data_IF_797614801900
#
_entry.id   IF_797614801900
#
_cell.length_a   1.000
_cell.length_b   1.000
_cell.length_c   1.000
_cell.angle_alpha   90.00
_cell.angle_beta   90.00
_cell.angle_gamma   90.00
#
_symmetry.space_group_name_H-M   'P 1'
#
loop_
_entity.id
_entity.type
_entity.pdbx_description
1 polymer ?
#
# COMPACT_ATOMS: atom_id res chain seq x y z
N UNK A 1 18.70 -6.65 17.88
CA UNK A 1 18.43 -6.34 16.61
C UNK A 1 17.64 -5.25 16.07
N UNK A 2 17.98 -4.35 14.89
CA UNK A 2 16.96 -3.97 14.52
C UNK A 2 16.00 -4.51 13.84
N UNK A 3 14.44 -3.65 14.19
CA UNK A 3 13.40 -4.29 13.55
C UNK A 3 12.48 -3.43 12.42
N UNK A 4 11.95 -3.59 11.43
CA UNK A 4 11.38 -2.89 10.92
C UNK A 4 9.96 -3.70 10.55
N UNK A 5 8.74 -2.28 10.52
CA UNK A 5 7.60 -2.63 9.66
C UNK A 5 7.53 -2.06 8.12
N UNK A 6 7.13 -3.09 7.35
CA UNK A 6 6.93 -2.73 6.01
C UNK A 6 5.51 -2.87 5.29
N UNK A 7 5.37 -1.67 5.05
CA UNK A 7 3.56 -1.77 4.67
C UNK A 7 3.21 -1.97 3.18
N UNK A 8 2.42 -2.25 2.50
CA UNK A 8 1.74 -2.12 1.32
C UNK A 8 1.29 -0.71 1.13
N UNK A 9 1.13 -0.27 0.15
CA UNK A 9 -0.08 0.90 -0.41
C UNK A 9 -1.50 0.81 -0.52
N UNK A 10 -1.39 0.40 -1.34
CA UNK A 10 -2.70 0.35 -1.97
C UNK A 10 -3.90 -0.65 -0.97
N UNK A 11 -4.84 -0.07 -0.71
CA UNK A 11 -6.16 -0.66 -0.19
C UNK A 11 -4.97 -0.71 1.40
N UNK A 12 -4.16 -0.42 1.95
CA UNK A 12 -3.58 -0.77 3.03
C UNK A 12 -3.04 0.55 3.63
N UNK A 13 -2.51 1.41 3.04
CA UNK A 13 -2.42 2.86 3.84
C UNK A 13 -3.01 3.98 3.29
N UNK A 14 -3.60 3.40 1.79
CA UNK A 14 -4.65 4.07 1.56
C UNK A 14 -5.46 3.82 0.92
N UNK A 15 -6.84 4.42 0.81
CA UNK A 15 -8.09 3.64 0.31
C UNK A 15 -7.93 3.79 -1.43
N UNK A 16 -7.33 3.13 -1.92
CA UNK A 16 -7.25 2.89 -3.47
C UNK A 16 -8.84 2.81 -4.28
N UNK A 17 -9.66 1.62 -3.71
CA UNK A 17 -10.30 0.99 -4.25
C UNK A 17 -11.78 2.17 -3.75
N UNK A 18 -11.76 3.41 -2.86
CA UNK A 18 -12.43 4.38 -2.39
C UNK A 18 -12.15 5.30 -3.06
N UNK A 19 -11.18 5.53 -3.99
CA UNK A 19 -10.69 6.75 -4.80
C UNK A 19 -10.87 6.72 -6.41
N UNK A 20 -10.87 5.07 -6.45
CA UNK A 20 -11.00 4.54 -8.01
C UNK A 20 -12.47 4.79 -8.11
N UNK A 21 -13.43 4.28 -7.31
CA UNK A 21 -14.40 4.64 -6.90
C UNK A 21 -15.45 5.63 -7.44
N UNK A 22 -14.46 6.76 -6.15
CA UNK A 22 -15.09 8.39 -7.12
C UNK A 22 -14.82 8.78 -8.20
N UNK A 23 -13.71 8.18 -8.94
CA UNK A 23 -13.26 8.85 -10.20
C UNK A 23 -14.16 8.15 -10.92
N UNK A 24 -14.69 6.85 -10.94
CA UNK A 24 -15.98 6.02 -11.50
C UNK A 24 -16.90 7.29 -11.11
N UNK A 25 -17.63 7.44 -10.35
CA UNK A 25 -18.62 8.19 -9.66
C UNK A 25 -18.82 9.55 -10.50
N UNK A 26 -17.66 10.29 -10.47
CA UNK A 26 -17.52 11.77 -10.95
C UNK A 26 -17.72 11.31 -12.42
N UNK A 27 -16.93 10.36 -13.42
CA UNK A 27 -17.01 10.16 -14.66
C UNK A 27 -18.58 9.75 -15.34
N UNK A 28 -19.41 8.89 -14.50
CA UNK A 28 -20.55 8.55 -14.64
C UNK A 28 -21.65 8.58 -13.67
N UNK A 29 -21.72 10.25 -13.51
CA UNK A 29 -22.81 10.66 -12.99
C UNK A 29 -24.20 9.94 -12.35
N UNK A 30 -24.49 9.40 -11.20
CA UNK A 30 -25.82 8.66 -10.93
C UNK A 30 -25.40 7.45 -11.58
N UNK A 31 -24.97 7.03 -12.55
CA UNK A 31 -24.68 5.46 -13.10
C UNK A 31 -24.53 4.53 -11.89
N UNK A 32 -24.77 3.98 -11.03
CA UNK A 32 -24.30 3.14 -9.92
C UNK A 32 -23.88 1.69 -10.64
N UNK A 33 -24.16 1.25 -11.88
CA UNK A 33 -24.18 -0.15 -12.78
C UNK A 33 -22.72 0.06 -12.94
N UNK A 34 -22.83 1.39 -14.05
CA UNK A 34 -21.31 1.38 -14.69
C UNK A 34 -20.26 1.47 -13.19
N UNK A 35 -20.30 2.28 -12.40
CA UNK A 35 -19.42 2.06 -10.98
C UNK A 35 -19.20 0.91 -10.68
N UNK A 36 -20.36 -0.40 -10.42
CA UNK A 36 -20.35 -1.42 -9.99
C UNK A 36 -19.64 -2.83 -10.66
N UNK A 37 -19.55 -2.20 -12.77
CA UNK A 37 -18.76 -2.75 -13.40
C UNK A 37 -17.68 -2.65 -13.38
N UNK A 38 -17.24 -1.67 -13.91
CA UNK A 38 -15.77 -0.68 -13.54
C UNK A 38 -14.83 -1.41 -12.38
N UNK A 39 -15.42 -1.32 -11.22
CA UNK A 39 -14.96 -1.78 -10.22
C UNK A 39 -14.54 -3.46 -10.52
N UNK A 40 -15.33 -4.04 -10.75
CA UNK A 40 -15.34 -5.56 -10.52
C UNK A 40 -14.39 -5.54 -11.75
N UNK A 41 -13.83 -5.10 -12.85
CA UNK A 41 -12.90 -5.51 -13.87
C UNK A 41 -11.94 -4.59 -13.43
N UNK A 42 -11.99 -3.76 -11.86
CA UNK A 42 -10.67 -3.19 -12.03
C UNK A 42 -9.87 -4.11 -11.04
N UNK A 43 -10.92 -5.04 -10.11
CA UNK A 43 -10.69 -5.61 -8.87
C UNK A 43 -9.19 -5.30 -8.43
N UNK A 44 -9.39 -4.20 -7.74
CA UNK A 44 -8.32 -3.33 -6.85
C UNK A 44 -7.00 -3.61 -7.45
N UNK A 45 -7.40 -3.08 -8.25
CA UNK A 45 -5.48 -2.89 -9.09
C UNK A 45 -5.13 -4.32 -9.73
N UNK A 46 -5.80 -5.17 -9.72
CA UNK A 46 -5.34 -6.86 -10.02
C UNK A 46 -5.89 -6.86 -11.15
N UNK A 47 -7.53 -6.38 -11.95
CA UNK A 47 -7.87 -6.85 -12.75
C UNK A 47 -7.33 -6.63 -13.99
N UNK A 48 -7.68 -7.11 -15.29
CA UNK A 48 -7.40 -7.34 -16.99
C UNK A 48 -7.30 -5.84 -17.35
N UNK A 49 -6.20 -4.77 -17.15
CA UNK A 49 -6.51 -3.68 -17.65
C UNK A 49 -7.16 -3.73 -19.20
N UNK A 50 -6.86 -4.30 -20.10
CA UNK A 50 -7.35 -4.07 -21.08
C UNK A 50 -9.06 -3.85 -21.53
N UNK A 51 -9.37 -4.94 -20.47
CA UNK A 51 -11.17 -5.68 -20.91
C UNK A 51 -11.16 -4.16 -19.77
N UNK A 52 -11.05 -3.26 -18.71
CA UNK A 52 -11.70 -2.07 -18.29
C UNK A 52 -11.10 -0.95 -19.21
N UNK A 53 -10.40 -0.81 -19.44
CA UNK A 53 -10.06 0.30 -20.66
C UNK A 53 -11.08 0.14 -21.73
N UNK A 54 -11.52 -1.08 -22.41
CA UNK A 54 -12.33 -1.09 -23.28
C UNK A 54 -13.43 -1.09 -23.01
N UNK A 55 -13.77 -1.10 -21.84
CA UNK A 55 -15.49 -0.86 -21.29
C UNK A 55 -15.30 0.63 -21.19
N UNK A 56 -14.42 0.82 -20.11
CA UNK A 56 -14.28 2.93 -19.99
C UNK A 56 -14.73 3.21 -21.18
N UNK A 57 -13.75 3.13 -22.27
CA UNK A 57 -14.04 3.75 -23.98
C UNK A 57 -15.60 3.59 -24.78
N UNK A 58 -15.94 2.33 -24.07
CA UNK A 58 -17.52 2.27 -24.82
C UNK A 58 -18.26 2.94 -23.90
N UNK A 59 -18.35 2.94 -22.90
CA UNK A 59 -19.25 4.07 -21.92
C UNK A 59 -19.06 5.52 -22.08
N UNK A 60 -17.71 5.44 -22.10
CA UNK A 60 -17.62 7.44 -22.25
C UNK A 60 -16.97 7.86 -23.77
N UNK A 61 -16.93 7.29 -24.58
CA UNK A 61 -16.20 7.82 -25.45
C UNK A 61 -14.71 8.51 -25.70
N UNK A 62 -14.29 8.23 -24.37
CA UNK A 62 -12.98 8.64 -23.92
C UNK A 62 -12.19 7.24 -24.06
N UNK A 63 -10.54 7.12 -24.39
CA UNK A 63 -9.82 6.70 -23.92
C UNK A 63 -9.04 6.87 -22.54
N UNK A 64 -9.08 5.60 -21.82
CA UNK A 64 -8.51 5.74 -20.40
C UNK A 64 -7.23 4.73 -20.72
N UNK A 65 -6.17 4.91 -19.65
CA UNK A 65 -4.75 4.39 -19.57
C UNK A 65 -4.01 3.82 -18.32
N UNK A 66 -3.14 3.32 -18.24
CA UNK A 66 -2.30 3.10 -16.59
C UNK A 66 -1.95 4.17 -16.32
N UNK A 67 -1.89 5.29 -16.75
CA UNK A 67 -1.23 6.67 -16.32
C UNK A 67 -2.24 7.34 -16.14
N UNK A 68 -3.20 7.78 -16.57
CA UNK A 68 -4.50 8.31 -16.79
C UNK A 68 -5.35 8.09 -15.24
N UNK A 69 -5.58 7.07 -15.14
CA UNK A 69 -6.06 6.17 -14.34
C UNK A 69 -4.73 6.33 -13.07
N UNK A 70 -3.83 6.06 -13.03
CA UNK A 70 -3.24 6.10 -12.06
C UNK A 70 -2.97 7.64 -10.87
N UNK A 71 -3.01 8.67 -12.13
CA UNK A 71 -3.28 9.86 -11.75
C UNK A 71 -4.53 10.56 -10.97
N UNK A 72 -5.78 9.81 -11.73
CA UNK A 72 -7.13 10.13 -11.08
C UNK A 72 -7.26 8.96 -9.52
N UNK A 73 -6.62 8.66 -9.49
CA UNK A 73 -6.16 7.96 -8.17
C UNK A 73 -5.69 8.54 -7.19
N UNK A 74 -4.68 9.34 -7.77
CA UNK A 74 -3.83 10.25 -6.91
C UNK A 74 -4.56 10.95 -6.58
N UNK A 75 -5.66 11.95 -7.30
CA UNK A 75 -5.55 12.87 -7.07
C UNK A 75 -7.34 13.04 -6.11
N UNK A 76 -7.97 11.58 -6.12
CA UNK A 76 -8.61 11.29 -5.06
C UNK A 76 -8.50 10.97 -4.04
N UNK A 77 -7.12 10.17 -4.19
CA UNK A 77 -6.38 10.22 -2.67
C UNK A 77 -6.24 11.16 -1.69
N UNK A 78 -6.41 10.81 -0.29
CA UNK A 78 -6.74 11.83 0.85
C UNK A 78 -5.71 11.46 1.94
N UNK A 79 -5.39 12.11 2.87
CA UNK A 79 -4.11 12.15 3.63
C UNK A 79 -5.43 11.82 5.23
N UNK A 80 -4.88 10.88 5.76
CA UNK A 80 -5.78 10.27 7.08
C UNK A 80 -4.83 10.84 8.22
N UNK A 81 -5.26 11.49 8.78
CA UNK A 81 -4.65 12.42 9.93
C UNK A 81 -4.53 11.56 10.83
N UNK A 82 -5.55 10.63 11.67
CA UNK A 82 -5.00 9.88 12.24
C UNK A 82 -4.28 8.60 12.34
N UNK A 83 -3.96 8.13 10.84
CA UNK A 83 -3.31 7.19 10.52
C UNK A 83 -1.96 7.46 10.67
N UNK A 84 -1.84 9.19 9.99
CA UNK A 84 -0.18 9.72 9.69
C UNK A 84 0.49 10.02 11.29
N UNK A 85 -0.31 10.43 11.69
CA UNK A 85 0.28 10.44 13.65
C UNK A 85 0.33 9.32 14.12
N UNK A 86 -0.01 7.95 14.18
CA UNK A 86 0.09 6.74 14.40
C UNK A 86 1.31 6.51 13.87
N UNK A 87 1.67 6.55 12.66
CA UNK A 87 2.70 6.10 11.62
C UNK A 87 3.83 7.25 12.06
N UNK A 88 4.01 8.32 12.28
CA UNK A 88 4.80 9.33 12.75
C UNK A 88 5.56 8.80 14.43
N UNK A 89 4.74 8.40 15.24
CA UNK A 89 4.87 7.50 17.06
C UNK A 89 5.83 6.57 16.46
N UNK A 90 5.07 5.57 15.59
CA UNK A 90 6.10 4.62 15.11
C UNK A 90 7.49 4.79 14.51
N UNK A 91 7.52 5.72 13.91
CA UNK A 91 8.69 5.78 12.81
C UNK A 91 10.01 6.37 13.97
N UNK A 92 9.20 6.84 15.09
CA UNK A 92 10.56 7.29 16.80
C UNK A 92 10.79 6.14 17.18
N UNK A 93 10.31 5.29 16.92
CA UNK A 93 10.75 3.50 17.59
C UNK A 93 11.19 2.32 16.89
N UNK A 94 10.96 2.31 15.37
CA UNK A 94 11.71 1.00 14.32
C UNK A 94 11.28 2.05 12.80
N UNK A 95 12.54 1.57 12.09
CA UNK A 95 12.01 1.28 11.03
C UNK A 95 10.46 0.90 9.76
N UNK A 96 10.51 2.08 9.49
CA UNK A 96 9.06 2.05 8.61
C UNK A 96 9.52 2.25 7.24
N UNK A 97 8.81 1.55 6.38
CA UNK A 97 8.80 1.39 4.77
C UNK A 97 7.45 0.75 4.35
N UNK A 98 7.60 1.02 2.47
CA UNK A 98 6.58 1.34 1.90
C UNK A 98 7.15 -0.18 0.95
N UNK A 99 6.43 -1.20 0.42
CA UNK A 99 6.46 -2.02 -0.62
C UNK A 99 5.17 -2.45 -1.38
N UNK A 100 5.75 -1.39 -2.42
CA UNK A 100 4.38 -1.66 -3.52
C UNK A 100 4.40 -2.00 -4.77
N UNK A 101 3.61 -2.85 -5.71
CA UNK A 101 3.53 -2.99 -6.84
C UNK A 101 2.64 -2.09 -8.17
N UNK A 102 3.71 -1.51 -8.54
CA UNK A 102 3.14 -0.37 -9.65
C UNK A 102 4.08 -0.01 -10.49
N UNK A 103 3.78 1.16 -10.97
CA UNK A 103 4.68 2.12 -11.49
C UNK A 103 4.54 3.05 -10.45
N UNK A 104 6.67 3.10 -10.45
CA UNK A 104 7.18 4.42 -10.20
C UNK A 104 6.31 6.01 -9.82
N UNK A 105 6.00 6.61 -10.97
CA UNK A 105 4.98 7.27 -11.27
C UNK A 105 3.87 7.59 -10.58
N UNK A 106 3.36 6.45 -10.87
CA UNK A 106 1.73 6.18 -10.27
C UNK A 106 2.04 5.91 -8.48
N UNK A 107 2.81 5.40 -8.07
CA UNK A 107 2.75 4.88 -6.70
C UNK A 107 3.42 6.21 -6.14
N UNK A 108 4.32 6.92 -6.21
CA UNK A 108 4.72 7.75 -5.97
C UNK A 108 3.52 9.10 -5.74
N UNK A 109 3.08 9.42 -6.96
CA UNK A 109 2.19 10.19 -6.84
C UNK A 109 0.88 10.01 -5.48
N UNK A 110 0.66 8.91 -5.53
CA UNK A 110 -0.45 8.33 -4.56
C UNK A 110 0.28 8.65 -2.91
N UNK A 111 1.58 8.18 -2.92
CA UNK A 111 2.46 8.05 -1.53
C UNK A 111 2.34 9.88 -1.34
N UNK A 112 2.62 10.64 -2.08
CA UNK A 112 2.81 12.60 -1.76
C UNK A 112 0.93 12.77 -1.59
N UNK A 113 0.24 12.28 -2.42
CA UNK A 113 -1.20 12.74 -2.11
C UNK A 113 -1.82 12.25 -0.62
N UNK A 114 -1.19 11.00 -0.24
CA UNK A 114 -1.61 10.52 1.26
C UNK A 114 -0.46 11.18 2.47
N UNK A 115 0.20 12.08 1.96
CA UNK A 115 0.95 12.73 2.58
C UNK A 115 1.86 12.04 3.95
N UNK A 116 2.05 10.84 2.96
CA UNK A 116 3.34 9.91 3.43
C UNK A 116 4.43 10.16 3.35
N UNK A 117 4.74 11.27 2.29
CA UNK A 117 6.00 12.06 2.65
C UNK A 117 7.11 12.02 3.82
N UNK A 118 5.94 12.62 4.55
CA UNK A 118 6.17 13.43 5.80
C UNK A 118 6.73 12.59 6.82
N UNK A 119 6.44 11.23 6.67
CA UNK A 119 6.63 10.40 7.96
C UNK A 119 7.21 9.05 7.21
N UNK A 120 7.35 9.01 5.75
CA UNK A 120 8.13 7.64 5.10
C UNK A 120 8.83 7.79 4.10
N UNK A 121 10.68 8.32 4.25
CA UNK A 121 11.07 9.07 2.83
C UNK A 121 11.18 7.93 2.15
N UNK A 122 11.85 8.88 0.69
CA UNK A 122 11.35 8.25 -0.81
C UNK A 122 12.42 6.89 -0.44
N UNK A 123 13.84 6.95 0.24
CA UNK A 123 14.62 5.92 -0.02
C UNK A 123 14.11 4.87 0.70
N UNK A 124 12.96 4.32 1.77
CA UNK A 124 12.37 3.54 2.17
C UNK A 124 10.92 3.59 1.66
N UNK A 125 10.64 4.14 -0.14
CA UNK A 125 9.64 3.37 -0.96
C UNK A 125 10.10 2.97 -1.85
N UNK A 126 9.53 1.27 -1.82
CA UNK A 126 10.28 0.09 -2.65
C UNK A 126 9.03 -0.08 -3.71
N UNK A 127 8.84 0.12 -4.70
CA UNK A 127 8.22 0.17 -6.25
C UNK A 127 8.66 -0.94 -6.88
N UNK A 128 7.97 -1.74 -7.09
CA UNK A 128 8.28 -2.55 -8.10
C UNK A 128 8.76 -2.65 -9.31
N UNK A 129 8.11 -1.50 -10.25
CA UNK A 129 9.02 -1.22 -11.46
C UNK A 129 10.58 -0.48 -10.79
N UNK A 130 10.97 0.12 -10.07
CA UNK A 130 11.83 0.58 -9.66
C UNK A 130 12.68 -0.35 -9.32
N UNK A 131 12.92 -1.55 -8.46
CA UNK A 131 12.80 -2.47 -7.88
C UNK A 131 13.20 -3.84 -8.93
N UNK A 132 12.85 -3.55 -10.05
CA UNK A 132 12.93 -4.77 -10.55
C UNK A 132 12.16 -6.31 -10.99
N UNK A 133 11.09 -6.09 -9.73
CA UNK A 133 10.68 -7.55 -9.22
C UNK A 133 9.78 -6.96 -8.47
N UNK A 134 8.63 -7.85 -8.16
CA UNK A 134 6.93 -7.42 -7.90
C UNK A 134 6.59 -8.82 -6.43
N UNK A 135 6.04 -8.35 -6.11
CA UNK A 135 4.97 -9.07 -5.15
C UNK A 135 4.80 -10.21 -5.62
N UNK A 136 4.55 -11.09 -4.95
CA UNK A 136 5.04 -12.29 -4.00
C UNK A 136 6.38 -12.61 -4.23
N UNK A 137 7.26 -12.14 -5.23
CA UNK A 137 8.73 -12.67 -5.66
C UNK A 137 9.63 -12.31 -4.36
N UNK A 138 10.33 -13.01 -3.62
CA UNK A 138 11.43 -12.72 -2.71
C UNK A 138 12.18 -11.51 -2.93
N UNK A 139 12.06 -11.74 -4.07
CA UNK A 139 13.61 -10.41 -4.38
C UNK A 139 13.56 -8.50 -3.71
N UNK A 140 12.00 -8.58 -3.94
CA UNK A 140 11.70 -7.09 -3.82
C UNK A 140 11.19 -6.93 -1.98
N UNK A 141 11.51 -7.97 -1.29
CA UNK A 141 10.90 -8.00 0.05
C UNK A 141 12.63 -7.95 0.77
N UNK A 142 13.24 -8.70 -0.07
CA UNK A 142 14.81 -8.97 0.67
C UNK A 142 15.35 -7.51 0.14
N UNK A 143 15.52 -6.73 -0.68
CA UNK A 143 16.38 -5.71 -1.15
C UNK A 143 15.22 -4.66 -0.58
N UNK A 144 14.02 -4.67 -0.06
CA UNK A 144 14.17 -4.15 0.95
C UNK A 144 14.38 -4.03 2.38
N UNK A 145 14.32 -5.21 3.17
CA UNK A 145 15.42 -5.79 3.85
C UNK A 145 16.85 -5.13 4.29
N UNK A 146 17.19 -5.39 2.70
CA UNK A 146 18.98 -4.98 2.96
C UNK A 146 18.97 -3.34 2.78
N UNK A 147 18.21 -2.53 1.99
CA UNK A 147 18.43 -0.96 2.25
C UNK A 147 17.86 -0.57 3.34
N UNK A 148 17.01 -1.23 4.10
CA UNK A 148 16.95 -1.02 5.48
C UNK A 148 18.00 -1.59 6.25
N UNK A 149 19.06 -2.37 5.96
CA UNK A 149 19.83 -2.93 7.03
C UNK A 149 19.28 -3.56 8.09
N UNK A 150 18.18 -4.30 7.76
CA UNK A 150 17.93 -5.52 8.96
C UNK A 150 17.76 -6.52 8.40
N UNK A 151 17.24 -7.78 9.24
CA UNK A 151 16.82 -9.06 8.49
C UNK A 151 15.40 -9.28 8.17
N UNK A 152 15.23 -10.49 7.22
CA UNK A 152 13.76 -10.18 6.99
C UNK A 152 13.16 -11.21 8.35
N UNK A 153 13.33 -11.73 9.14
CA UNK A 153 12.67 -12.07 10.29
C UNK A 153 12.81 -10.99 11.12
N UNK A 154 13.24 -10.05 11.20
CA UNK A 154 13.29 -9.05 12.29
C UNK A 154 12.47 -8.28 11.65
N UNK A 155 11.74 -7.95 10.66
CA UNK A 155 10.22 -7.66 9.37
C UNK A 155 8.94 -7.97 9.86
N UNK A 156 8.22 -7.29 10.08
CA UNK A 156 6.80 -7.13 9.94
C UNK A 156 6.49 -6.51 8.63
N UNK A 157 4.97 -7.36 7.84
CA UNK A 157 4.73 -6.67 6.97
C UNK A 157 3.14 -6.71 6.38
N UNK A 158 2.50 -5.55 6.36
CA UNK A 158 1.11 -5.52 6.36
C UNK A 158 0.51 -5.35 4.89
N UNK A 159 0.09 -5.90 4.83
CA UNK A 159 -0.37 -5.71 3.63
C UNK A 159 -2.32 -5.97 3.54
N UNK A 160 -2.95 -5.84 2.30
CA UNK A 160 -4.15 -6.53 1.99
C UNK A 160 -4.29 -8.06 1.00
N UNK A 161 -3.21 -7.72 -0.19
CA UNK A 161 -3.54 -9.16 -0.80
C UNK A 161 -2.87 -10.46 -0.07
N UNK A 162 -3.38 -11.46 -0.22
CA UNK A 162 -3.35 -12.47 0.02
C UNK A 162 -1.92 -13.14 -0.59
N UNK A 163 -2.02 -13.45 -1.41
CA UNK A 163 -0.60 -14.22 -2.57
C UNK A 163 0.46 -13.18 -2.00
N UNK A 164 0.09 -11.71 -2.91
CA UNK A 164 1.42 -10.90 -2.78
C UNK A 164 2.05 -10.46 -1.72
N UNK A 165 0.93 -10.09 -0.32
CA UNK A 165 1.69 -9.29 0.51
C UNK A 165 1.87 -10.34 1.96
N UNK A 166 1.19 -11.96 2.15
CA UNK A 166 0.85 -12.45 2.93
C UNK A 166 2.17 -13.47 2.93
N UNK A 167 1.95 -14.49 1.93
CA UNK A 167 2.16 -15.63 1.21
C UNK A 167 3.50 -15.35 0.71
N UNK A 168 4.27 -14.32 0.01
CA UNK A 168 5.50 -13.41 -0.45
C UNK A 168 6.07 -13.16 1.15
N UNK A 169 5.80 -12.23 1.79
CA UNK A 169 6.29 -11.59 2.94
C UNK A 169 6.77 -13.08 3.45
N UNK A 170 5.84 -13.48 3.78
CA UNK A 170 6.38 -15.31 4.74
C UNK A 170 7.32 -15.92 4.11
N UNK A 171 7.47 -16.04 2.58
CA UNK A 171 8.36 -17.01 1.98
C UNK A 171 9.54 -16.34 2.21
N UNK A 172 10.47 -15.34 2.81
CA UNK A 172 11.71 -14.66 3.17
C UNK A 172 11.62 -14.32 4.74
N UNK A 173 10.39 -15.21 5.38
CA UNK A 173 10.66 -14.96 7.03
C UNK A 173 10.00 -13.69 7.98
N UNK A 174 9.68 -12.86 6.91
CA UNK A 174 8.72 -11.79 7.87
C UNK A 174 7.39 -12.49 8.52
N UNK A 175 7.26 -11.82 9.49
CA UNK A 175 6.09 -11.58 10.33
C UNK A 175 4.87 -10.68 9.58
N UNK A 176 4.04 -11.69 9.26
CA UNK A 176 2.96 -10.64 8.18
C UNK A 176 1.77 -11.01 8.70
N UNK A 177 1.23 -9.31 8.70
CA UNK A 177 -0.35 -9.23 9.05
C UNK A 177 -1.20 -9.00 7.95
N UNK A 178 -2.50 -9.87 7.53
CA UNK A 178 -3.24 -9.28 6.58
C UNK A 178 -4.53 -8.53 7.09
N UNK A 179 -3.96 -6.74 6.07
CA UNK A 179 -5.53 -6.20 6.43
C UNK A 179 -6.59 -6.18 5.54
N UNK A 180 -7.88 -6.33 5.93
CA UNK A 180 -8.48 -6.32 5.62
C UNK A 180 -9.88 -5.43 5.18
N UNK A 181 -8.95 -3.86 5.21
CA UNK A 181 -9.87 -3.13 5.20
C UNK A 181 -8.63 -1.91 5.20
N UNK A 182 -8.75 -0.64 4.51
CA UNK A 182 -7.32 0.42 4.49
C UNK A 182 -7.40 0.62 5.89
N UNK A 183 -5.77 1.11 6.41
CA UNK A 183 -5.48 1.36 7.64
C UNK A 183 -5.94 2.72 8.30
N UNK A 184 -6.76 2.85 9.38
CA UNK A 184 -6.90 4.03 10.09
C UNK A 184 -5.74 4.23 11.42
N UNK A 185 -5.43 5.17 11.85
CA UNK A 185 -4.88 5.24 13.38
C UNK A 185 -4.84 3.66 13.82
N UNK A 186 -6.72 4.12 14.61
CA UNK A 186 -7.27 2.76 15.39
C UNK A 186 -6.57 1.17 14.94
N UNK A 187 -6.93 1.19 13.61
CA UNK A 187 -6.70 -0.48 12.70
C UNK A 187 -5.31 -0.66 13.24
N UNK A 188 -4.20 0.46 12.67
CA UNK A 188 -3.19 0.30 12.82
C UNK A 188 -2.99 -0.19 14.34
N UNK A 189 -3.07 0.30 15.42
CA UNK A 189 -2.66 0.03 16.33
C UNK A 189 -3.02 -1.45 16.95
N UNK A 190 -4.51 -1.77 16.55
CA UNK A 190 -4.95 -3.39 16.65
C UNK A 190 -4.22 -4.09 15.98
N UNK A 191 -3.55 -4.34 14.66
CA UNK A 191 -2.82 -4.98 13.86
C UNK A 191 -1.19 -4.57 14.49
N UNK A 192 -0.91 -3.87 15.41
CA UNK A 192 0.79 -3.46 15.72
C UNK A 192 0.27 -4.75 17.32
N UNK A 193 -1.07 -4.77 18.16
CA UNK A 193 -0.84 -5.35 18.94
C UNK A 193 -1.37 -6.71 18.65
N UNK A 194 -1.87 -7.37 17.92
CA UNK A 194 -2.12 -8.70 17.54
C UNK A 194 -0.61 -9.08 17.08
N UNK A 195 0.25 -8.37 16.18
CA UNK A 195 1.47 -9.07 16.18
C UNK A 195 2.43 -8.59 17.31
N UNK A 196 1.85 -8.43 18.21
CA UNK A 196 2.50 -8.68 19.50
C UNK A 196 3.50 -7.37 20.12
N UNK A 197 3.09 -5.84 19.23
CA UNK A 197 4.06 -4.86 19.63
C UNK A 197 3.75 -3.80 20.04
N UNK A 198 3.69 -4.56 21.12
CA UNK A 198 3.39 -3.32 22.45
C UNK A 198 4.61 -2.19 22.77
N UNK A 199 4.06 -1.00 22.36
CA UNK A 199 4.88 0.15 22.95
C UNK A 199 5.60 0.12 24.20
N UNK A 200 5.08 -1.31 25.33
CA UNK A 200 5.94 -1.00 26.31
C UNK A 200 6.89 -2.08 25.82
N UNK A 201 7.33 -3.24 25.01
CA UNK A 201 8.25 -3.80 24.65
C UNK A 201 9.64 -2.98 24.37
N UNK A 202 9.46 -2.13 23.34
CA UNK A 202 10.59 -1.26 22.91
C UNK A 202 11.67 -0.78 23.46
N UNK A 203 11.19 -0.32 24.16
CA UNK A 203 12.23 0.64 25.58
C UNK A 203 13.02 -0.32 26.31
N UNK A 204 12.57 -1.77 26.36
CA UNK A 204 13.28 -2.91 27.08
C UNK A 204 14.39 -3.47 26.42
N UNK A 205 14.61 -3.61 25.05
CA UNK A 205 15.60 -3.83 23.83
C UNK A 205 16.75 -3.22 23.90
N UNK A 206 16.23 -2.24 24.23
CA UNK A 206 18.09 -1.01 24.19
C UNK A 206 18.75 -1.15 25.33
N UNK A 207 18.44 -1.66 26.53
CA UNK A 207 19.42 -1.50 27.83
C UNK A 207 19.55 -3.07 28.04
N UNK A 208 20.42 -3.60 27.27
CA UNK A 208 21.39 -4.24 27.60
C UNK A 208 22.88 -4.73 26.97
#
# INVERSE_FOLDING_TARGET
>A
MDSAILFDLDNTLIDRDGAFADFVNDSFPGDRQSVLELSRLDSSGFGDRSQLFARWLQLSGEVLDSSRLGQAIAERTRPNAELLRELEELAKLIKIGIVSNGSTVNQQAKWLAAGLDKVIPQSRLFISESVGSRKPNAAIFQHACEVMEVSCEACFFLGDQFDADIVGSRAVGMTSYWVRQPLTGQRLRLALAELGFDRLNIQGAGRS
#
